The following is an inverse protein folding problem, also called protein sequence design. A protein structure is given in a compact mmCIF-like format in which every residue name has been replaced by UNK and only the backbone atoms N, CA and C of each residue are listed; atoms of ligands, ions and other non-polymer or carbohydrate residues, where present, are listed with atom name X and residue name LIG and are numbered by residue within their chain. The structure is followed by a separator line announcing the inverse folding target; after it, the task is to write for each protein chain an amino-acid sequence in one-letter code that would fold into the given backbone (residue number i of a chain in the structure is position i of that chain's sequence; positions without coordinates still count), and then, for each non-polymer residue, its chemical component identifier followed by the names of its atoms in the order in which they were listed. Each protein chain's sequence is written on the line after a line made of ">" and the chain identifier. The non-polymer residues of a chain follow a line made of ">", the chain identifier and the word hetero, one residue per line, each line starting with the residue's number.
data_IF_798513752928
#
_entry.id   IF_798513752928
#
_cell.length_a   1.000
_cell.length_b   1.000
_cell.length_c   1.000
_cell.angle_alpha   90.00
_cell.angle_beta   90.00
_cell.angle_gamma   90.00
#
_symmetry.space_group_name_H-M   'P 1'
#
loop_
_entity.id
_entity.type
_entity.pdbx_description
1 polymer ?
#
# COMPACT_ATOMS: atom_id res chain seq x y z
N UNK A 1 31.45 17.73 14.90
CA UNK A 1 32.52 18.59 15.00
C UNK A 1 32.51 19.48 13.64
N UNK A 2 32.06 19.28 12.31
CA UNK A 2 32.04 20.37 11.43
C UNK A 2 31.66 21.83 11.55
N UNK A 3 30.64 21.95 12.64
CA UNK A 3 29.68 22.94 12.67
C UNK A 3 30.89 23.89 13.80
N UNK A 4 31.66 23.51 14.38
CA UNK A 4 31.89 24.05 15.76
C UNK A 4 33.53 24.62 14.84
N UNK A 5 34.23 24.64 13.31
CA UNK A 5 35.32 25.06 12.52
C UNK A 5 34.73 26.01 12.20
N UNK A 6 33.91 25.90 11.01
CA UNK A 6 33.03 26.93 10.62
C UNK A 6 32.77 27.66 11.39
N UNK A 7 31.99 28.08 12.51
CA UNK A 7 31.48 28.76 13.09
C UNK A 7 32.42 29.73 13.99
N UNK A 8 34.35 29.01 13.84
CA UNK A 8 35.10 30.05 14.82
C UNK A 8 35.86 30.79 13.05
N UNK A 9 35.76 30.04 12.20
CA UNK A 9 36.80 30.33 10.62
C UNK A 9 35.46 32.06 10.62
N UNK A 10 34.07 31.91 10.52
CA UNK A 10 33.62 33.09 10.13
C UNK A 10 33.44 34.02 11.28
N UNK A 11 33.60 33.67 12.69
CA UNK A 11 33.29 34.58 13.82
C UNK A 11 34.54 35.25 13.61
N UNK A 12 35.70 34.65 13.25
CA UNK A 12 37.29 35.10 13.30
C UNK A 12 36.91 36.46 12.18
N UNK A 13 36.96 35.86 10.63
CA UNK A 13 36.31 36.64 9.79
C UNK A 13 35.55 37.96 9.97
N UNK A 14 33.97 37.90 10.31
CA UNK A 14 33.75 38.78 10.86
C UNK A 14 33.99 39.83 11.72
N UNK A 15 34.92 39.43 12.86
CA UNK A 15 35.70 39.80 13.72
C UNK A 15 36.79 40.86 13.45
N UNK A 16 37.55 40.04 12.55
CA UNK A 16 38.56 40.63 11.88
C UNK A 16 38.10 41.92 10.64
N UNK A 17 36.70 41.68 10.37
CA UNK A 17 36.62 42.95 9.07
C UNK A 17 36.17 44.33 9.87
N UNK A 18 35.31 43.61 11.15
CA UNK A 18 34.61 44.76 12.09
C UNK A 18 35.61 45.39 12.75
N UNK A 19 36.46 45.03 12.95
CA UNK A 19 37.47 45.39 13.60
C UNK A 19 38.32 46.58 12.64
N UNK A 20 38.49 45.81 11.79
CA UNK A 20 39.16 46.47 10.58
C UNK A 20 38.81 47.63 10.20
N UNK A 21 36.88 47.60 9.86
CA UNK A 21 36.47 48.68 9.92
C UNK A 21 36.33 49.92 11.02
N UNK A 22 36.17 49.52 12.37
CA UNK A 22 36.07 50.25 13.28
C UNK A 22 38.03 50.88 13.10
N UNK A 23 39.03 50.12 13.10
CA UNK A 23 39.94 50.47 12.71
C UNK A 23 40.46 51.98 11.50
N UNK A 24 39.72 51.41 10.78
CA UNK A 24 39.79 52.32 9.48
C UNK A 24 38.96 53.85 9.42
N UNK A 25 37.65 53.57 10.40
CA UNK A 25 36.88 54.60 10.48
C UNK A 25 37.62 55.83 11.77
N UNK A 26 38.18 54.84 13.16
CA UNK A 26 39.27 55.90 14.06
C UNK A 26 40.46 56.67 13.25
N UNK A 27 40.67 55.96 11.69
CA UNK A 27 42.32 56.67 11.80
C UNK A 27 41.80 57.88 10.85
N UNK A 28 40.69 58.23 10.63
CA UNK A 28 40.41 59.85 9.99
C UNK A 28 39.90 59.36 8.52
N UNK A 29 39.38 58.16 8.02
CA UNK A 29 39.09 58.55 6.68
C UNK A 29 37.46 58.22 6.47
N UNK A 30 37.93 59.85 6.36
CA UNK A 30 36.50 61.03 6.21
C UNK A 30 35.54 60.19 4.66
N UNK A 31 36.53 59.67 3.94
CA UNK A 31 35.83 59.20 2.71
C UNK A 31 34.72 57.33 3.61
N UNK A 32 34.53 57.28 4.29
CA UNK A 32 34.54 56.04 4.71
C UNK A 32 33.60 56.45 6.07
N UNK A 33 33.71 57.12 6.76
CA UNK A 33 32.33 57.87 7.55
C UNK A 33 32.02 58.60 7.11
N UNK A 34 30.73 58.76 6.49
CA UNK A 34 29.73 60.17 5.84
C UNK A 34 30.21 61.34 5.96
N UNK A 35 30.17 62.29 5.26
CA UNK A 35 30.97 63.45 5.20
C UNK A 35 29.93 64.42 6.12
N UNK A 36 30.60 65.22 6.99
CA UNK A 36 29.34 65.61 8.27
C UNK A 36 27.93 66.57 7.91
N UNK A 37 27.98 66.85 6.45
CA UNK A 37 26.60 67.52 5.82
C UNK A 37 25.76 66.26 5.70
N UNK A 38 25.63 65.17 5.65
CA UNK A 38 25.31 63.76 5.19
C UNK A 38 24.33 63.55 6.62
N UNK A 39 23.21 63.67 7.13
CA UNK A 39 22.36 63.74 8.19
C UNK A 39 22.31 62.37 8.83
N UNK A 40 23.17 61.62 9.11
CA UNK A 40 22.95 60.25 9.28
C UNK A 40 22.39 59.12 8.94
N UNK A 41 22.04 59.18 7.47
CA UNK A 41 20.81 58.20 6.48
C UNK A 41 21.87 57.37 6.06
N UNK A 42 23.44 57.58 5.86
CA UNK A 42 24.35 56.79 4.96
C UNK A 42 24.90 55.48 5.94
N UNK A 43 24.72 56.10 7.39
CA UNK A 43 24.97 54.02 7.70
C UNK A 43 23.85 53.01 7.81
N UNK A 44 22.70 53.70 7.78
CA UNK A 44 21.32 53.14 7.67
C UNK A 44 21.36 52.26 6.13
N UNK A 45 21.91 52.81 5.13
CA UNK A 45 21.91 52.55 3.95
C UNK A 45 22.84 51.39 4.07
N UNK A 46 24.20 51.58 4.55
CA UNK A 46 25.14 50.58 4.38
C UNK A 46 24.70 49.33 5.43
N UNK A 47 23.81 49.51 6.25
CA UNK A 47 23.43 48.45 7.33
C UNK A 47 22.91 47.93 6.21
N UNK A 48 21.99 48.34 5.64
CA UNK A 48 20.56 47.77 4.68
C UNK A 48 21.44 47.07 3.50
N UNK A 49 22.58 48.00 3.08
CA UNK A 49 23.57 47.25 1.93
C UNK A 49 23.82 45.49 2.31
N UNK A 50 24.23 45.34 3.57
CA UNK A 50 25.21 44.46 3.84
C UNK A 50 24.43 43.44 4.09
N UNK A 51 22.95 43.80 4.64
CA UNK A 51 22.02 42.68 5.57
C UNK A 51 21.46 41.93 4.14
N UNK A 52 21.02 42.48 3.39
CA UNK A 52 20.69 41.07 2.28
C UNK A 52 21.60 40.10 1.91
N UNK A 53 22.70 40.90 1.52
CA UNK A 53 24.22 39.81 1.30
C UNK A 53 24.43 38.95 2.30
N UNK A 54 24.30 39.09 3.85
CA UNK A 54 24.55 38.65 5.17
C UNK A 54 23.21 37.30 4.70
N UNK A 55 21.78 37.65 4.66
CA UNK A 55 20.77 36.85 4.92
C UNK A 55 21.10 35.83 2.92
N UNK A 56 21.66 36.31 2.47
CA UNK A 56 22.12 35.26 1.25
C UNK A 56 22.83 33.88 1.54
N UNK A 57 24.25 34.55 2.39
CA UNK A 57 25.22 33.93 2.65
C UNK A 57 24.70 32.92 3.94
N UNK A 58 23.77 33.52 4.79
CA UNK A 58 23.17 31.92 6.04
C UNK A 58 22.05 31.12 4.96
N UNK A 59 21.44 31.77 3.84
CA UNK A 59 20.45 31.01 3.37
C UNK A 59 20.70 29.35 2.92
N UNK A 60 22.16 29.67 1.87
CA UNK A 60 22.84 29.09 0.90
C UNK A 60 23.28 28.08 1.49
N UNK A 61 24.08 27.63 2.11
CA UNK A 61 24.39 26.49 3.37
C UNK A 61 22.76 25.81 3.81
N UNK A 62 22.17 26.55 4.03
CA UNK A 62 20.87 25.34 4.33
C UNK A 62 20.40 25.58 3.55
N UNK A 63 19.81 25.84 2.20
CA UNK A 63 19.31 25.54 0.95
C UNK A 63 20.23 24.48 0.62
N UNK A 64 21.60 24.73 0.64
CA UNK A 64 22.56 23.05 0.09
C UNK A 64 22.32 22.03 1.28
N UNK A 65 22.39 21.95 2.67
CA UNK A 65 21.55 20.74 2.67
C UNK A 65 20.47 20.27 2.77
N UNK A 66 19.52 21.21 2.69
CA UNK A 66 17.97 20.97 2.82
C UNK A 66 18.18 19.81 1.60
N UNK A 67 18.38 20.45 0.08
CA UNK A 67 18.66 19.39 -0.69
C UNK A 67 19.26 17.94 -0.83
N UNK A 68 20.34 18.48 -0.08
CA UNK A 68 20.91 16.74 0.16
C UNK A 68 20.15 16.04 1.05
N UNK A 69 19.01 16.37 1.97
CA UNK A 69 18.26 15.83 2.98
C UNK A 69 16.90 15.23 1.88
N UNK A 70 16.85 16.39 1.09
CA UNK A 70 15.41 15.58 0.50
C UNK A 70 16.26 14.83 -0.62
N UNK A 71 17.23 14.59 -1.47
CA UNK A 71 17.52 13.48 -1.95
C UNK A 71 18.00 12.39 -1.27
N UNK A 72 18.53 12.62 0.00
CA UNK A 72 17.93 11.29 1.06
C UNK A 72 17.32 10.32 1.34
N UNK A 73 16.36 11.27 1.60
CA UNK A 73 14.97 10.64 1.92
C UNK A 73 14.24 10.80 1.13
N UNK A 74 14.32 11.02 -0.63
CA UNK A 74 13.70 10.69 -2.04
C UNK A 74 14.63 8.50 -1.97
N UNK A 75 15.98 8.76 -1.71
CA UNK A 75 16.28 7.30 -1.86
C UNK A 75 15.50 6.14 -0.91
N UNK A 76 15.38 6.95 0.61
CA UNK A 76 14.90 5.82 1.66
C UNK A 76 13.38 5.78 0.85
N UNK A 77 12.51 6.69 0.82
CA UNK A 77 11.10 6.42 0.32
C UNK A 77 10.92 5.25 -0.92
N UNK A 78 12.03 5.15 -2.06
CA UNK A 78 12.27 4.10 -2.43
C UNK A 78 12.54 2.90 -2.43
N UNK A 79 13.30 2.96 -1.48
CA UNK A 79 13.65 1.42 -0.82
C UNK A 79 12.37 1.08 0.31
N UNK A 80 11.87 1.24 0.96
CA UNK A 80 10.55 1.29 1.96
C UNK A 80 9.58 0.93 0.65
N UNK A 81 9.27 2.00 -0.12
CA UNK A 81 8.38 1.48 -1.49
C UNK A 81 8.33 -0.15 -2.00
N UNK A 82 10.11 -0.20 -2.37
CA UNK A 82 10.30 -1.50 -2.96
C UNK A 82 10.20 -2.44 -2.12
N UNK A 83 10.32 -2.45 -0.74
CA UNK A 83 10.21 -3.27 0.41
C UNK A 83 8.30 -3.79 0.41
N UNK A 84 7.88 -2.49 0.54
CA UNK A 84 6.47 -2.62 0.97
C UNK A 84 5.92 -3.66 -0.37
N UNK A 85 6.11 -3.27 -1.70
CA UNK A 85 5.44 -3.65 -2.88
C UNK A 85 6.00 -5.36 -3.03
N UNK A 86 7.18 -5.48 -2.14
CA UNK A 86 7.20 -7.22 -2.96
C UNK A 86 6.44 -7.94 -1.76
N UNK A 87 6.06 -7.37 -0.55
CA UNK A 87 5.16 -8.22 0.31
C UNK A 87 3.77 -8.01 0.01
N UNK A 88 3.70 -7.30 -0.97
CA UNK A 88 2.29 -7.21 -1.30
C UNK A 88 1.76 -7.86 -2.89
N UNK A 89 3.21 -8.25 -3.62
CA UNK A 89 3.23 -9.35 -4.29
C UNK A 89 3.52 -10.75 -4.59
N UNK A 90 3.87 -11.45 -3.05
CA UNK A 90 4.25 -12.54 -3.02
C UNK A 90 2.69 -12.62 -2.83
N UNK A 91 1.84 -11.65 -1.39
CA UNK A 91 0.49 -11.80 -1.33
C UNK A 91 -0.39 -12.01 -2.43
N UNK A 92 -0.23 -11.06 -3.59
CA UNK A 92 -1.10 -11.01 -4.31
C UNK A 92 -0.92 -12.24 -5.32
N UNK A 93 0.48 -12.83 -5.31
CA UNK A 93 0.77 -14.07 -5.94
C UNK A 93 -0.10 -15.60 -5.29
N UNK A 94 -0.35 -15.43 -3.97
CA UNK A 94 -0.63 -16.29 -3.34
C UNK A 94 -2.35 -16.70 -3.59
N UNK A 95 -2.94 -15.55 -3.16
CA UNK A 95 -4.20 -15.26 -3.47
C UNK A 95 -4.38 -15.62 -4.80
N UNK A 96 -3.62 -15.88 -5.90
CA UNK A 96 -4.02 -15.79 -7.23
C UNK A 96 -3.99 -17.31 -7.37
N UNK A 97 -2.73 -17.95 -6.60
CA UNK A 97 -2.79 -19.19 -6.77
C UNK A 97 -4.20 -20.03 -6.06
N UNK A 98 -4.03 -19.58 -4.69
CA UNK A 98 -5.15 -20.23 -3.96
C UNK A 98 -6.55 -20.16 -4.93
N UNK A 99 -6.95 -18.61 -6.05
CA UNK A 99 -8.02 -18.74 -5.91
C UNK A 99 -8.47 -19.60 -7.45
N UNK A 100 -7.14 -19.84 -8.27
CA UNK A 100 -7.01 -20.56 -9.39
C UNK A 100 -7.26 -22.54 -8.60
N UNK A 101 -6.40 -22.78 -7.25
CA UNK A 101 -7.04 -23.94 -6.88
C UNK A 101 -8.49 -23.78 -6.50
N UNK A 102 -9.00 -22.78 -6.31
CA UNK A 102 -10.73 -23.14 -5.21
C UNK A 102 -11.05 -23.63 -7.18
N UNK A 103 -10.92 -22.86 -8.50
CA UNK A 103 -11.92 -22.80 -9.46
C UNK A 103 -11.53 -24.16 -10.30
N UNK A 104 -10.38 -25.09 -9.88
CA UNK A 104 -9.87 -26.23 -10.12
C UNK A 104 -11.19 -27.02 -9.54
N UNK A 105 -11.32 -26.58 -8.03
CA UNK A 105 -11.97 -27.27 -6.91
C UNK A 105 -13.26 -27.69 -7.43
N UNK A 106 -14.01 -26.36 -7.84
CA UNK A 106 -15.37 -26.39 -8.29
C UNK A 106 -15.68 -26.79 -9.21
N UNK A 107 -14.72 -26.71 -10.29
CA UNK A 107 -15.07 -27.90 -11.93
C UNK A 107 -14.68 -29.24 -11.54
N UNK A 108 -14.17 -29.57 -10.32
CA UNK A 108 -13.76 -31.27 -10.42
C UNK A 108 -15.08 -31.65 -9.64
N UNK A 109 -15.48 -30.89 -8.95
CA UNK A 109 -16.93 -30.79 -8.06
C UNK A 109 -18.02 -31.40 -9.00
N UNK A 110 -17.93 -30.34 -9.84
CA UNK A 110 -19.17 -30.20 -11.13
C UNK A 110 -19.15 -31.59 -12.03
N UNK A 111 -18.15 -31.54 -12.14
CA UNK A 111 -18.10 -33.63 -13.09
C UNK A 111 -18.01 -34.57 -12.19
N UNK A 112 -17.82 -34.56 -10.84
CA UNK A 112 -18.36 -35.40 -10.11
C UNK A 112 -19.88 -35.65 -9.84
N UNK A 113 -20.29 -34.46 -9.95
CA UNK A 113 -21.65 -34.23 -9.53
C UNK A 113 -22.22 -34.82 -11.10
N UNK A 114 -21.71 -34.39 -11.58
CA UNK A 114 -23.08 -34.90 -13.05
C UNK A 114 -22.40 -36.07 -13.72
N UNK A 115 -21.67 -36.97 -13.32
CA UNK A 115 -21.20 -38.07 -13.65
C UNK A 115 -22.16 -39.48 -12.91
N UNK A 116 -22.32 -38.67 -11.72
CA UNK A 116 -22.36 -39.62 -10.45
C UNK A 116 -24.21 -39.98 -10.48
N UNK A 117 -23.55 -41.77 -10.59
CA UNK A 117 -25.34 -42.87 -10.64
C UNK A 117 -25.16 -43.24 -9.27
N UNK A 118 -24.81 -42.12 -8.20
CA UNK A 118 -25.10 -42.77 -6.68
C UNK A 118 -26.89 -42.67 -6.15
N UNK A 119 -26.49 -43.43 -5.29
CA UNK A 119 -27.58 -43.19 -4.38
C UNK A 119 -28.01 -42.11 -3.67
N UNK A 120 -29.18 -41.62 -3.65
CA UNK A 120 -29.49 -40.56 -3.31
C UNK A 120 -28.92 -39.58 -1.75
N UNK A 121 -29.08 -40.77 -0.64
CA UNK A 121 -28.78 -40.13 0.49
C UNK A 121 -26.85 -40.03 0.25
N UNK A 122 -26.16 -40.93 -0.54
CA UNK A 122 -24.70 -40.97 -0.85
C UNK A 122 -24.36 -39.31 -1.58
N UNK A 123 -25.70 -38.76 -2.03
CA UNK A 123 -25.17 -37.83 -2.83
C UNK A 123 -25.67 -36.68 -2.29
N UNK A 124 -26.65 -36.54 -1.03
CA UNK A 124 -26.59 -35.61 -0.10
C UNK A 124 -25.79 -35.36 0.80
N UNK A 125 -24.53 -36.26 1.20
CA UNK A 125 -24.02 -36.47 1.98
C UNK A 125 -22.59 -36.28 1.14
N UNK A 126 -22.24 -36.00 0.05
CA UNK A 126 -21.32 -35.63 -0.71
C UNK A 126 -21.25 -34.21 -1.14
N UNK A 127 -22.42 -33.83 -1.57
CA UNK A 127 -23.50 -32.30 -1.26
C UNK A 127 -22.61 -31.14 -0.30
N UNK A 128 -22.95 -32.05 0.91
CA UNK A 128 -22.91 -31.47 1.91
C UNK A 128 -21.16 -31.30 2.20
N UNK A 129 -20.17 -32.42 2.25
CA UNK A 129 -19.07 -32.43 1.99
C UNK A 129 -18.33 -31.30 1.37
N UNK A 130 -18.88 -31.66 0.17
CA UNK A 130 -18.50 -30.42 -0.73
C UNK A 130 -18.51 -28.76 -0.23
N UNK A 131 -19.63 -28.65 0.46
CA UNK A 131 -20.07 -26.74 0.42
C UNK A 131 -19.25 -26.90 2.00
N UNK A 132 -18.82 -27.95 2.86
CA UNK A 132 -17.97 -28.01 3.92
C UNK A 132 -16.52 -27.45 3.20
N UNK A 133 -15.86 -27.76 2.29
CA UNK A 133 -14.97 -28.04 1.77
C UNK A 133 -14.47 -26.45 0.70
N UNK A 134 -15.75 -26.10 0.23
CA UNK A 134 -15.90 -24.70 -0.20
C UNK A 134 -15.75 -23.55 0.99
N UNK A 135 -16.38 -23.77 1.85
CA UNK A 135 -16.82 -22.82 3.07
C UNK A 135 -14.81 -22.72 3.56
N UNK A 136 -14.54 -23.89 3.86
CA UNK A 136 -13.32 -23.99 4.43
C UNK A 136 -11.89 -23.15 3.25
N UNK A 137 -12.33 -23.24 1.92
CA UNK A 137 -11.32 -22.52 0.98
C UNK A 137 -11.75 -20.87 1.19
N UNK A 138 -12.43 -20.40 1.44
CA UNK A 138 -12.71 -19.31 1.99
C UNK A 138 -12.33 -18.37 3.03
N UNK A 139 -12.51 -19.59 4.20
CA UNK A 139 -11.81 -19.24 5.31
C UNK A 139 -10.73 -18.90 5.56
N UNK A 140 -9.47 -19.24 4.41
CA UNK A 140 -8.22 -19.22 4.08
C UNK A 140 -7.62 -18.02 4.39
N UNK A 141 -6.52 -17.50 5.14
CA UNK A 141 -6.28 -16.12 5.57
C UNK A 141 -5.81 -15.57 4.73
N UNK A 142 -4.86 -16.01 3.75
CA UNK A 142 -4.81 -15.29 2.40
C UNK A 142 -5.64 -14.34 1.67
N UNK A 143 -7.00 -14.76 1.46
CA UNK A 143 -8.28 -13.75 0.96
C UNK A 143 -8.57 -12.88 1.86
N UNK A 144 -8.54 -12.88 3.15
CA UNK A 144 -8.89 -11.79 4.02
C UNK A 144 -7.74 -10.99 3.97
N UNK A 145 -6.46 -11.16 3.61
CA UNK A 145 -5.56 -10.34 4.28
C UNK A 145 -5.15 -9.63 2.84
N UNK A 146 -5.41 -10.49 1.37
CA UNK A 146 -5.50 -9.84 0.02
C UNK A 146 -6.61 -8.78 -0.12
N UNK A 147 -7.73 -9.28 0.63
CA UNK A 147 -8.87 -7.65 1.11
C UNK A 147 -8.58 -6.71 1.99
N UNK A 148 -8.37 -6.82 2.86
CA UNK A 148 -7.51 -5.49 3.30
C UNK A 148 -6.39 -5.02 2.92
N UNK A 149 -5.29 -5.39 2.07
CA UNK A 149 -4.52 -4.83 1.88
C UNK A 149 -4.61 -4.35 0.15
N UNK A 150 -4.88 -5.15 -0.15
CA UNK A 150 -4.85 -4.70 -2.06
C UNK A 150 -6.91 -4.59 -2.22
N UNK A 151 -7.74 -4.97 -1.62
CA UNK A 151 -8.90 -4.77 -1.98
C UNK A 151 -9.67 -5.63 -3.42
N UNK A 152 -10.78 -6.00 -3.60
CA UNK A 152 -11.09 -6.13 -4.55
C UNK A 152 -11.84 -5.25 -5.65
N UNK A 153 -11.62 -5.88 -7.11
CA UNK A 153 -12.03 -4.49 -8.06
C UNK A 153 -14.07 -5.00 -7.69
N UNK A 154 -14.71 -6.10 -7.21
CA UNK A 154 -15.96 -6.45 -6.97
C UNK A 154 -16.05 -6.13 -6.21
N UNK A 155 -17.56 -5.48 -5.46
CA UNK A 155 -18.19 -5.28 -4.35
C UNK A 155 -18.48 -6.28 -3.24
N UNK A 156 -17.93 -7.41 -3.64
CA UNK A 156 -17.84 -9.00 -2.84
C UNK A 156 -16.95 -9.22 -1.89
N UNK A 157 -17.07 -8.67 -0.96
CA UNK A 157 -16.11 -8.97 0.30
C UNK A 157 -16.25 -10.91 0.35
N UNK A 158 -14.88 -10.70 0.98
CA UNK A 158 -14.80 -12.54 1.87
C UNK A 158 -15.58 -12.78 2.67
N UNK A 159 -16.02 -11.97 3.46
CA UNK A 159 -16.98 -12.32 4.57
C UNK A 159 -18.46 -12.67 4.70
N UNK A 160 -18.76 -11.93 2.73
CA UNK A 160 -20.29 -11.84 2.44
C UNK A 160 -20.23 -13.06 1.65
N UNK A 161 -19.15 -13.52 0.95
CA UNK A 161 -19.08 -15.15 0.72
C UNK A 161 -18.98 -16.36 1.57
N UNK A 162 -18.14 -15.92 2.81
CA UNK A 162 -18.14 -16.83 3.49
C UNK A 162 -19.47 -17.25 4.38
N UNK A 163 -19.99 -16.18 4.50
CA UNK A 163 -21.74 -16.10 5.37
C UNK A 163 -22.41 -17.05 4.48
N UNK A 164 -22.41 -16.64 3.39
CA UNK A 164 -23.51 -17.21 2.15
C UNK A 164 -23.26 -18.87 2.20
N UNK A 165 -21.74 -19.13 1.93
CA UNK A 165 -21.00 -20.31 1.68
C UNK A 165 -21.74 -21.12 3.52
N UNK A 166 -21.20 -20.51 4.54
CA UNK A 166 -21.29 -21.37 5.40
C UNK A 166 -23.54 -21.31 5.85
N UNK A 167 -23.96 -20.38 5.36
CA UNK A 167 -25.61 -20.67 5.11
C UNK A 167 -26.03 -21.39 4.08
N UNK A 168 -25.58 -21.77 3.00
CA UNK A 168 -26.06 -23.23 2.51
C UNK A 168 -25.21 -24.21 3.39
N UNK A 169 -24.02 -24.56 4.04
CA UNK A 169 -23.57 -25.83 4.90
C UNK A 169 -24.77 -26.07 5.65
N UNK A 170 -25.17 -24.95 6.74
CA UNK A 170 -26.18 -24.86 7.87
C UNK A 170 -27.80 -25.85 7.14
N UNK A 171 -27.69 -25.17 5.84
CA UNK A 171 -29.61 -25.67 4.93
C UNK A 171 -29.08 -27.05 4.93
N UNK A 172 -27.61 -27.62 4.41
CA UNK A 172 -27.43 -28.84 3.80
C UNK A 172 -27.55 -29.54 5.05
N UNK A 173 -26.86 -29.24 6.01
CA UNK A 173 -27.56 -30.05 7.54
C UNK A 173 -29.09 -30.54 7.56
N UNK A 174 -29.84 -29.51 7.68
CA UNK A 174 -30.87 -29.43 8.17
C UNK A 174 -31.81 -30.80 6.99
N UNK A 175 -31.62 -30.75 5.65
CA UNK A 175 -31.75 -31.36 4.92
C UNK A 175 -31.51 -32.76 4.80
N UNK A 176 -30.31 -33.54 4.97
CA UNK A 176 -29.16 -34.49 5.27
C UNK A 176 -30.33 -35.14 6.79
N UNK A 177 -30.72 -34.66 7.67
CA UNK A 177 -31.28 -34.96 8.74
C UNK A 177 -32.93 -35.71 8.29
N UNK A 178 -33.97 -35.05 7.30
CA UNK A 178 -34.61 -34.88 6.39
C UNK A 178 -34.61 -36.14 5.12
N UNK A 179 -33.56 -36.32 4.53
CA UNK A 179 -33.08 -37.39 3.64
C UNK A 179 -33.02 -38.87 4.03
N UNK A 180 -32.87 -38.53 5.50
CA UNK A 180 -32.82 -39.72 6.24
C UNK A 180 -34.35 -40.44 6.52
N UNK A 181 -35.74 -39.56 6.28
CA UNK A 181 -36.73 -39.99 6.51
C UNK A 181 -37.31 -40.03 5.16
N UNK A 182 -36.21 -39.96 3.94
CA UNK A 182 -36.91 -39.98 2.60
C UNK A 182 -37.23 -38.72 1.90
N UNK A 183 -36.40 -38.11 1.69
CA UNK A 183 -36.31 -36.66 0.70
C UNK A 183 -37.12 -37.12 -0.89
N UNK A 184 -37.96 -36.31 -0.80
CA UNK A 184 -38.37 -36.28 -2.47
C UNK A 184 -37.41 -35.58 -3.57
N UNK A 185 -37.91 -36.29 -4.88
CA UNK A 185 -36.95 -35.74 -5.95
C UNK A 185 -37.17 -34.67 -6.00
N UNK A 186 -38.00 -33.55 -5.68
CA UNK A 186 -38.03 -32.52 -6.10
C UNK A 186 -37.27 -31.35 -5.28
N UNK A 187 -37.01 -31.51 -3.81
CA UNK A 187 -36.58 -31.53 -2.57
C UNK A 187 -34.68 -31.37 -3.35
N UNK A 188 -34.30 -32.82 -3.68
CA UNK A 188 -32.98 -33.21 -4.18
C UNK A 188 -32.48 -32.44 -5.39
N UNK A 189 -34.00 -32.14 -6.25
CA UNK A 189 -33.29 -31.27 -7.60
C UNK A 189 -33.32 -29.59 -7.19
N UNK A 190 -33.56 -29.49 -6.12
CA UNK A 190 -33.71 -28.22 -5.43
C UNK A 190 -32.37 -27.42 -4.77
N UNK A 191 -32.08 -28.74 -3.90
CA UNK A 191 -30.76 -28.73 -3.01
C UNK A 191 -29.95 -28.91 -4.11
N UNK A 192 -29.48 -29.72 -4.79
CA UNK A 192 -28.39 -29.73 -6.67
C UNK A 192 -28.65 -28.19 -7.33
N UNK A 193 -29.50 -27.91 -7.33
CA UNK A 193 -29.55 -26.15 -8.19
C UNK A 193 -29.08 -24.99 -7.13
N UNK A 194 -29.32 -25.40 -5.65
CA UNK A 194 -28.59 -24.34 -4.82
C UNK A 194 -27.26 -24.80 -5.06
N UNK A 195 -26.17 -25.36 -4.85
CA UNK A 195 -25.21 -25.83 -5.10
C UNK A 195 -24.92 -25.24 -6.13
N UNK A 196 -25.06 -25.85 -6.94
CA UNK A 196 -25.05 -25.19 -8.47
C UNK A 196 -24.91 -23.69 -8.07
N UNK A 197 -25.64 -23.38 -7.62
CA UNK A 197 -25.76 -21.69 -7.66
C UNK A 197 -24.02 -21.30 -6.60
N UNK A 198 -24.28 -21.95 -5.58
CA UNK A 198 -23.55 -21.55 -4.81
C UNK A 198 -21.90 -21.78 -4.93
N UNK A 199 -21.46 -23.22 -5.99
CA UNK A 199 -20.60 -23.16 -6.97
C UNK A 199 -20.06 -22.01 -8.15
N UNK A 200 -21.40 -21.40 -8.59
CA UNK A 200 -20.96 -20.42 -9.58
C UNK A 200 -20.73 -19.32 -8.33
N UNK A 201 -21.40 -18.67 -7.65
CA UNK A 201 -20.74 -17.40 -6.98
C UNK A 201 -18.75 -17.85 -6.61
N UNK A 202 -18.89 -18.78 -5.90
CA UNK A 202 -17.43 -19.39 -5.30
C UNK A 202 -16.65 -19.40 -6.98
N UNK A 203 -16.89 -19.83 -7.80
CA UNK A 203 -15.51 -19.48 -9.46
C UNK A 203 -15.96 -18.19 -9.55
N UNK A 204 -16.75 -17.81 -9.52
CA UNK A 204 -16.92 -16.23 -10.00
C UNK A 204 -16.07 -14.93 -8.83
N UNK A 205 -16.03 -15.43 -7.82
CA UNK A 205 -15.54 -14.51 -6.14
C UNK A 205 -13.87 -15.05 -6.74
N UNK A 206 -13.64 -16.33 -6.94
CA UNK A 206 -12.11 -16.85 -7.27
C UNK A 206 -11.45 -15.99 -9.02
N UNK A 207 -12.50 -16.04 -9.77
CA UNK A 207 -12.06 -15.22 -11.14
C UNK A 207 -12.10 -13.68 -10.63
N UNK A 208 -12.62 -13.11 -10.37
CA UNK A 208 -12.69 -11.98 -9.51
C UNK A 208 -11.42 -11.50 -8.68
N UNK A 209 -10.50 -11.87 -7.74
CA UNK A 209 -10.10 -12.09 -7.01
C UNK A 209 -8.42 -12.68 -8.08
N UNK A 210 -8.05 -13.94 -8.74
CA UNK A 210 -7.40 -13.84 -10.04
C UNK A 210 -7.39 -12.24 -11.27
N UNK A 211 -8.29 -11.89 -11.47
CA UNK A 211 -8.45 -10.55 -12.32
C UNK A 211 -7.73 -9.67 -11.27
N UNK A 212 -8.25 -9.88 -9.97
CA UNK A 212 -7.70 -8.53 -9.04
C UNK A 212 -6.11 -8.62 -8.71
N UNK A 213 -5.59 -9.87 -8.24
CA UNK A 213 -4.35 -10.10 -8.22
C UNK A 213 -3.43 -10.04 -9.78
N UNK A 214 -3.75 -9.77 -11.14
CA UNK A 214 -3.12 -10.09 -11.87
C UNK A 214 -3.36 -8.40 -12.68
N UNK A 215 -4.22 -7.33 -11.79
CA UNK A 215 -4.21 -6.27 -12.25
C UNK A 215 -2.88 -5.61 -11.25
N UNK A 216 -3.11 -5.51 -10.10
CA UNK A 216 -2.20 -5.73 -9.25
C UNK A 216 -0.55 -5.86 -9.39
N UNK A 217 -0.36 -6.89 -9.99
CA UNK A 217 1.02 -7.28 -10.43
C UNK A 217 1.60 -6.34 -11.50
N UNK A 218 0.75 -6.48 -12.69
CA UNK A 218 1.06 -5.77 -13.77
C UNK A 218 1.47 -4.26 -13.21
N UNK A 219 0.78 -3.21 -12.40
CA UNK A 219 0.58 -2.04 -12.33
C UNK A 219 2.02 -2.39 -11.61
N UNK A 220 2.04 -2.97 -10.68
CA UNK A 220 3.70 -3.07 -9.57
C UNK A 220 4.32 -2.83 -10.74
N UNK A 221 4.68 -4.01 -11.75
CA UNK A 221 5.84 -4.15 -12.51
C UNK A 221 6.13 -3.06 -13.24
N UNK A 222 4.74 -2.23 -13.94
CA UNK A 222 4.93 -0.87 -14.46
C UNK A 222 4.94 0.44 -14.08
N UNK A 223 5.54 0.28 -12.50
CA UNK A 223 5.91 1.28 -11.55
C UNK A 223 7.39 0.88 -11.52
N UNK A 224 7.50 -0.22 -11.49
CA UNK A 224 9.34 -0.90 -11.19
C UNK A 224 9.98 -0.73 -12.49
N UNK A 225 9.19 -0.39 -13.81
CA UNK A 225 9.75 -0.18 -14.93
C UNK A 225 10.58 1.57 -15.09
N UNK A 226 9.52 2.41 -14.99
CA UNK A 226 9.45 3.53 -14.17
C UNK A 226 10.65 4.30 -13.49
N UNK A 227 11.10 3.40 -12.48
CA UNK A 227 11.88 3.60 -11.50
C UNK A 227 13.05 2.79 -11.85
N UNK A 228 13.39 2.27 -12.78
CA UNK A 228 14.31 1.62 -12.79
C UNK A 228 15.32 2.52 -13.88
#
# INVERSE_FOLDING_TARGET
>A
MFWHGWGLAWGFAFGVAFAGFVYLGSAGADAVWCAADDRGNCLREWISALGGWAAVAAAAPTIYYLSRQVTAAATHEKVNFAIASRANLSLASAARQTAIEVRYQVRLVRQTLGNSGMTRPRQVNHVRAVCELASEWFKRPVFAEFEARIGFADATTVATITVYLDGQVSHMKDLEIQALEGLSVKEFEMLMKRLDGAMNIADKFAEATCASADTFIQEINRLGSRLA
#
